data_IF_315261459871
#
_entry.id   IF_315261459871
#
_cell.length_a   1.000
_cell.length_b   1.000
_cell.length_c   1.000
_cell.angle_alpha   90.00
_cell.angle_beta   90.00
_cell.angle_gamma   90.00
#
_symmetry.space_group_name_H-M   'P 1'
#
loop_
_entity.id
_entity.type
_entity.pdbx_description
1 polymer ?
#
# COMPACT_ATOMS: atom_id res chain seq x y z
N UNK A 1 -26.54 12.01 61.79
CA UNK A 1 -24.80 12.47 61.02
C UNK A 1 -24.88 11.64 60.30
N UNK A 2 -25.10 12.41 58.94
CA UNK A 2 -25.06 11.94 56.98
C UNK A 2 -23.66 11.90 56.63
N UNK A 3 -23.94 10.57 56.38
CA UNK A 3 -22.34 10.09 55.20
C UNK A 3 -22.60 10.94 54.14
N UNK A 4 -22.00 11.98 53.58
CA UNK A 4 -21.62 11.88 52.53
C UNK A 4 -21.15 11.29 51.39
N UNK A 5 -21.40 10.84 50.66
CA UNK A 5 -21.13 9.63 49.53
C UNK A 5 -20.48 10.58 48.83
N UNK A 6 -19.38 10.79 48.11
CA UNK A 6 -18.35 10.97 47.06
C UNK A 6 -18.98 10.81 45.92
N UNK A 7 -19.05 11.42 44.76
CA UNK A 7 -19.19 10.78 43.50
C UNK A 7 -17.81 10.73 43.05
N UNK A 8 -17.66 9.34 42.67
CA UNK A 8 -16.57 8.83 41.64
C UNK A 8 -16.73 10.10 40.62
N UNK A 9 -15.02 10.26 40.77
CA UNK A 9 -15.07 11.24 39.79
C UNK A 9 -14.41 11.03 38.25
N UNK A 10 -15.57 11.06 37.36
CA UNK A 10 -15.11 10.39 36.49
C UNK A 10 -14.16 11.39 35.39
N UNK A 11 -13.50 11.67 34.62
CA UNK A 11 -12.94 12.37 33.61
C UNK A 11 -11.06 12.36 33.94
N UNK A 12 -10.70 11.50 33.74
CA UNK A 12 -9.20 11.50 33.09
C UNK A 12 -8.57 10.50 32.36
N UNK A 13 -9.26 9.79 31.53
CA UNK A 13 -8.34 8.50 30.87
C UNK A 13 -8.98 8.43 29.69
N UNK A 14 -9.52 9.69 28.92
CA UNK A 14 -9.87 9.52 27.23
C UNK A 14 -8.97 9.97 26.09
N UNK A 15 -7.68 10.91 26.82
CA UNK A 15 -7.51 11.39 25.43
C UNK A 15 -6.44 10.40 24.55
N UNK A 16 -5.93 9.01 25.61
CA UNK A 16 -5.00 7.95 24.88
C UNK A 16 -5.87 7.42 23.97
N UNK A 17 -7.03 7.31 23.73
CA UNK A 17 -8.02 6.50 22.70
C UNK A 17 -8.20 6.57 21.34
N UNK A 18 -8.15 8.12 21.18
CA UNK A 18 -8.40 8.59 20.03
C UNK A 18 -6.62 9.00 19.37
N UNK A 19 -5.66 8.79 19.79
CA UNK A 19 -4.18 8.51 19.31
C UNK A 19 -3.90 7.45 18.15
N UNK A 20 -4.88 6.83 18.46
CA UNK A 20 -5.28 5.48 17.45
C UNK A 20 -5.11 6.08 16.17
N UNK A 21 -5.68 7.09 15.77
CA UNK A 21 -6.62 7.15 14.43
C UNK A 21 -4.98 8.14 12.93
N UNK A 22 -4.04 8.23 13.63
CA UNK A 22 -2.68 8.33 12.74
C UNK A 22 -1.45 9.29 13.74
N UNK A 23 -0.49 8.23 13.23
CA UNK A 23 1.02 8.00 14.33
C UNK A 23 0.85 9.50 13.01
N UNK A 24 0.94 10.85 13.19
CA UNK A 24 1.95 12.08 12.96
C UNK A 24 2.92 12.04 13.94
N UNK A 25 4.28 12.41 13.21
CA UNK A 25 5.24 12.60 14.09
C UNK A 25 5.55 13.96 14.31
N UNK A 26 5.80 14.93 15.41
CA UNK A 26 6.73 16.03 15.25
C UNK A 26 7.87 16.27 15.48
N UNK A 27 8.70 16.76 14.74
CA UNK A 27 9.75 17.28 14.91
C UNK A 27 10.29 18.45 14.86
N UNK A 28 11.26 19.32 15.87
CA UNK A 28 11.89 20.48 15.83
C UNK A 28 13.01 20.38 14.99
N UNK A 29 13.22 21.09 13.41
CA UNK A 29 14.11 21.37 12.56
C UNK A 29 14.54 23.03 12.62
N UNK A 30 15.57 23.09 12.60
CA UNK A 30 15.75 24.84 12.75
C UNK A 30 15.19 25.36 13.53
N UNK A 31 14.58 25.40 14.66
CA UNK A 31 13.28 25.80 15.64
C UNK A 31 11.66 26.18 15.30
N UNK A 32 11.50 25.81 13.83
CA UNK A 32 10.15 24.98 13.38
C UNK A 32 9.99 23.46 13.80
N UNK A 33 8.57 23.58 13.89
CA UNK A 33 8.11 22.54 13.94
C UNK A 33 7.57 21.66 12.74
N UNK A 34 8.22 20.75 12.67
CA UNK A 34 7.55 19.64 11.24
C UNK A 34 7.19 18.97 11.31
N UNK A 35 5.52 18.90 11.58
CA UNK A 35 5.08 17.12 11.14
C UNK A 35 4.70 16.33 10.36
N UNK A 36 5.39 15.62 10.18
CA UNK A 36 5.90 14.24 9.36
C UNK A 36 4.26 13.11 9.65
N UNK A 37 3.34 13.19 8.42
CA UNK A 37 2.21 12.50 8.37
C UNK A 37 2.48 10.96 7.46
N UNK A 38 1.44 10.13 7.94
CA UNK A 38 1.34 9.26 7.19
C UNK A 38 0.51 9.54 5.98
N UNK A 39 0.78 8.59 4.45
CA UNK A 39 0.44 8.87 3.27
C UNK A 39 -1.54 8.36 3.65
N UNK A 40 -1.86 9.26 3.22
CA UNK A 40 -3.58 9.12 3.10
C UNK A 40 -3.88 7.71 1.92
N UNK A 41 -4.87 7.15 1.44
CA UNK A 41 -5.02 6.30 0.19
C UNK A 41 -5.00 7.23 -0.79
N UNK A 42 -5.35 8.18 -1.05
CA UNK A 42 -5.69 9.13 -2.34
C UNK A 42 -4.26 9.62 -2.47
N UNK A 43 -3.68 9.72 -1.56
CA UNK A 43 -2.19 10.44 -1.95
C UNK A 43 -1.30 9.34 -2.10
N UNK A 44 -1.14 8.48 -1.12
CA UNK A 44 -0.49 7.13 -1.59
C UNK A 44 -0.68 6.60 -2.99
N UNK A 45 -2.03 6.80 -3.55
CA UNK A 45 -1.99 6.73 -5.43
C UNK A 45 -1.02 8.04 -6.03
N UNK A 46 -1.41 9.04 -5.45
CA UNK A 46 -0.41 9.93 -6.26
C UNK A 46 0.70 9.95 -6.24
N UNK A 47 1.33 9.40 -5.55
CA UNK A 47 2.98 9.23 -5.03
C UNK A 47 3.48 8.14 -5.68
N UNK A 48 2.79 7.28 -5.78
CA UNK A 48 2.90 5.90 -6.29
C UNK A 48 4.10 6.06 -8.13
N UNK A 49 3.86 6.84 -8.60
CA UNK A 49 4.92 6.86 -10.19
C UNK A 49 6.41 7.55 -9.66
N UNK A 50 6.27 8.55 -9.01
CA UNK A 50 7.54 8.39 -7.63
C UNK A 50 8.14 7.77 -7.17
N UNK A 51 7.62 7.10 -6.11
CA UNK A 51 7.95 5.84 -5.47
C UNK A 51 8.37 4.60 -6.00
N UNK A 52 8.06 4.63 -7.12
CA UNK A 52 7.68 2.96 -8.11
C UNK A 52 9.26 2.85 -7.60
N UNK A 53 10.84 3.56 -8.44
CA UNK A 53 11.98 3.13 -8.38
C UNK A 53 12.41 2.42 -7.31
N UNK A 54 12.36 3.53 -5.71
CA UNK A 54 12.51 2.90 -4.91
C UNK A 54 11.59 1.53 -3.75
N UNK A 55 10.44 1.25 -4.32
CA UNK A 55 9.70 0.42 -4.14
C UNK A 55 10.29 -0.91 -4.98
N UNK A 56 10.98 -0.64 -5.92
CA UNK A 56 12.01 -1.93 -6.91
C UNK A 56 13.06 -2.12 -6.30
N UNK A 57 14.23 -1.09 -5.72
CA UNK A 57 15.19 -1.14 -4.56
C UNK A 57 14.63 -1.84 -3.29
N UNK A 58 13.29 -1.26 -2.46
CA UNK A 58 13.30 -2.11 -1.58
C UNK A 58 12.66 -3.33 -1.99
N UNK A 59 11.96 -4.29 -2.70
CA UNK A 59 11.79 -5.39 -3.55
C UNK A 59 13.01 -6.14 -3.53
N UNK A 60 14.02 -5.80 -3.89
CA UNK A 60 15.59 -6.40 -4.05
C UNK A 60 15.83 -6.57 -2.27
N UNK A 61 15.80 -5.57 -1.53
CA UNK A 61 16.27 -6.18 -0.50
C UNK A 61 15.15 -7.01 0.59
N UNK A 62 14.08 -6.84 -0.32
CA UNK A 62 13.00 -8.00 0.65
C UNK A 62 13.57 -9.05 0.14
N UNK A 63 13.34 -9.65 -0.71
CA UNK A 63 13.71 -10.94 -1.86
C UNK A 63 15.24 -11.47 -1.08
N UNK A 64 15.98 -10.49 -0.75
CA UNK A 64 17.41 -11.14 -0.62
C UNK A 64 16.91 -11.62 1.23
N UNK A 65 16.02 -10.92 1.64
CA UNK A 65 15.89 -11.72 3.09
C UNK A 65 16.39 -10.27 4.30
N UNK A 66 17.09 -9.79 3.58
CA UNK A 66 17.94 -8.17 4.56
C UNK A 66 17.30 -7.01 4.53
N UNK A 67 16.69 -7.22 5.95
CA UNK A 67 15.56 -5.97 6.28
C UNK A 67 16.38 -5.40 7.03
N UNK A 68 17.84 -5.35 7.21
CA UNK A 68 18.72 -3.96 7.95
C UNK A 68 18.17 -2.69 7.70
N UNK A 69 18.32 -2.10 8.31
CA UNK A 69 18.71 -0.41 8.54
C UNK A 69 19.73 -0.18 7.45
N UNK A 70 20.67 -0.07 7.13
CA UNK A 70 21.80 -0.16 6.40
C UNK A 70 21.48 -0.48 4.95
N UNK A 71 21.23 -1.60 4.75
CA UNK A 71 20.43 -2.17 2.89
C UNK A 71 19.01 -1.18 2.79
N UNK A 72 18.01 -0.63 3.65
CA UNK A 72 16.90 -0.06 3.30
C UNK A 72 17.92 1.83 3.24
N UNK A 73 18.53 2.09 3.79
CA UNK A 73 19.30 3.48 3.96
C UNK A 73 20.36 3.43 2.43
N UNK A 74 20.85 2.28 2.13
CA UNK A 74 21.33 2.14 0.74
C UNK A 74 20.38 2.04 -0.35
N UNK A 75 18.97 1.38 -0.58
CA UNK A 75 18.05 1.79 -1.23
C UNK A 75 17.35 3.19 -1.18
N UNK A 76 17.38 3.72 -0.22
CA UNK A 76 17.54 5.34 0.02
C UNK A 76 18.40 5.94 -0.94
N UNK A 77 19.66 6.16 -0.63
CA UNK A 77 21.07 6.64 -1.65
C UNK A 77 20.92 6.48 -3.15
N UNK A 78 20.35 5.07 -3.52
CA UNK A 78 20.45 4.95 -5.15
C UNK A 78 18.72 5.94 -5.30
N UNK A 79 18.15 5.82 -4.75
CA UNK A 79 16.97 6.68 -5.25
C UNK A 79 16.52 8.03 -4.23
N UNK A 80 17.81 8.71 -3.94
CA UNK A 80 17.57 10.03 -2.87
C UNK A 80 16.58 11.02 -2.92
N UNK A 81 16.68 11.43 -4.82
CA UNK A 81 15.83 12.28 -5.47
C UNK A 81 14.15 11.91 -5.03
N UNK A 82 13.89 11.06 -5.33
CA UNK A 82 12.67 10.08 -5.21
C UNK A 82 11.97 10.26 -3.85
N UNK A 83 12.82 9.36 -3.14
CA UNK A 83 12.68 9.58 -1.59
C UNK A 83 12.68 11.05 -0.86
N UNK A 84 13.42 12.23 -1.39
CA UNK A 84 13.36 13.49 -0.58
C UNK A 84 12.11 13.86 -0.66
N UNK A 85 11.70 13.80 -2.49
CA UNK A 85 10.12 14.42 -2.86
C UNK A 85 9.08 13.68 -1.79
N UNK A 86 9.09 12.57 -1.41
CA UNK A 86 8.76 11.76 -0.65
C UNK A 86 8.16 12.28 0.54
N UNK A 87 9.48 12.72 1.48
CA UNK A 87 9.80 13.39 2.44
C UNK A 87 9.13 14.66 2.69
N UNK A 88 9.03 15.52 1.79
CA UNK A 88 8.48 16.72 1.45
C UNK A 88 7.62 16.79 1.37
N UNK A 89 6.64 15.99 0.43
CA UNK A 89 5.08 15.36 0.72
C UNK A 89 4.38 15.29 1.68
N UNK A 90 5.20 14.12 2.48
CA UNK A 90 4.78 13.84 4.43
C UNK A 90 4.92 14.86 5.10
N UNK A 91 5.95 15.46 4.68
CA UNK A 91 6.17 16.72 5.75
C UNK A 91 5.30 17.86 5.70
N UNK A 92 4.50 18.32 4.66
CA UNK A 92 4.28 19.55 4.04
C UNK A 92 5.17 20.42 3.54
N UNK A 93 6.40 20.34 3.56
CA UNK A 93 7.45 21.36 3.18
C UNK A 93 7.52 21.15 1.65
N UNK A 94 8.62 22.77 1.57
CA UNK A 94 9.20 22.48 0.00
C UNK A 94 10.48 21.43 -0.50
N UNK A 95 10.52 20.77 -1.49
CA UNK A 95 12.00 19.87 -1.65
C UNK A 95 12.91 20.69 -1.95
N UNK A 96 12.94 22.21 -2.21
CA UNK A 96 13.98 23.01 -1.66
C UNK A 96 15.06 23.25 -0.27
N UNK A 97 13.18 23.17 0.66
CA UNK A 97 14.17 23.38 1.67
C UNK A 97 14.82 22.12 2.67
N UNK A 98 14.02 20.57 1.93
CA UNK A 98 15.00 19.55 2.10
C UNK A 98 16.54 19.46 2.21
N UNK A 99 16.77 20.03 0.69
CA UNK A 99 18.09 20.06 0.52
C UNK A 99 18.75 20.98 1.30
N UNK A 100 18.09 21.79 1.74
CA UNK A 100 18.88 22.93 2.42
C UNK A 100 19.55 22.23 4.22
N UNK A 101 19.05 21.26 4.48
CA UNK A 101 18.79 20.50 5.59
C UNK A 101 20.57 20.00 5.84
N UNK A 102 21.21 20.46 7.43
CA UNK A 102 22.07 19.49 7.42
C UNK A 102 22.18 18.49 7.83
N UNK A 103 23.62 17.94 7.73
CA UNK A 103 23.47 15.88 7.77
C UNK A 103 22.46 15.50 9.33
N UNK A 104 22.78 16.43 10.24
CA UNK A 104 22.13 15.62 11.65
C UNK A 104 20.54 15.88 11.22
N UNK A 105 20.25 17.28 10.59
CA UNK A 105 18.66 17.35 10.79
C UNK A 105 17.90 16.59 9.47
N UNK A 106 18.40 16.30 8.19
CA UNK A 106 18.61 15.58 7.28
C UNK A 106 18.03 13.65 8.25
N UNK A 107 19.22 13.95 8.87
CA UNK A 107 19.14 11.86 9.29
C UNK A 107 17.92 12.26 10.07
N UNK A 108 18.04 12.81 10.89
CA UNK A 108 16.39 13.00 12.12
C UNK A 108 15.14 13.18 10.79
N UNK A 109 14.92 13.78 9.96
CA UNK A 109 13.86 14.02 9.06
C UNK A 109 13.56 12.99 8.66
N UNK A 110 14.59 11.88 7.96
CA UNK A 110 14.33 10.62 7.12
C UNK A 110 14.29 9.41 7.89
N UNK A 111 14.68 9.62 9.12
CA UNK A 111 14.44 8.47 10.23
C UNK A 111 12.98 8.69 10.70
N UNK A 112 11.93 9.94 10.92
CA UNK A 112 11.39 10.14 11.41
C UNK A 112 10.01 9.93 9.98
N UNK A 113 10.53 10.25 9.14
CA UNK A 113 9.85 9.90 7.80
C UNK A 113 9.53 8.31 7.94
N UNK A 114 10.82 7.31 7.51
CA UNK A 114 10.50 5.81 7.91
C UNK A 114 9.96 5.52 8.36
N UNK A 115 10.00 5.88 10.36
CA UNK A 115 8.96 5.00 10.99
C UNK A 115 7.92 5.73 10.94
N UNK A 116 7.38 6.42 10.18
CA UNK A 116 5.53 6.92 9.72
C UNK A 116 5.17 6.24 8.64
N UNK A 117 6.34 6.51 7.84
CA UNK A 117 5.65 6.14 6.48
C UNK A 117 6.24 4.26 5.62
N UNK A 118 7.28 4.06 6.64
CA UNK A 118 7.79 2.55 6.36
C UNK A 118 6.76 1.38 6.53
N UNK A 119 5.63 1.39 6.96
CA UNK A 119 4.37 0.46 6.71
C UNK A 119 3.81 0.41 5.88
N UNK A 120 3.47 1.81 5.28
CA UNK A 120 2.68 1.86 3.29
C UNK A 120 3.90 1.02 2.37
N UNK A 121 5.22 1.66 2.47
CA UNK A 121 5.93 0.44 1.62
C UNK A 121 6.03 -0.98 1.52
N UNK A 122 6.36 -1.24 3.17
CA UNK A 122 6.12 -2.70 3.36
C UNK A 122 4.34 -3.76 3.29
N UNK A 123 3.38 -2.71 3.67
CA UNK A 123 2.25 -3.62 2.72
C UNK A 123 2.43 -3.73 1.41
N UNK A 124 2.74 -2.34 0.16
CA UNK A 124 3.36 -2.39 -0.99
C UNK A 124 3.63 -3.59 -1.36
N UNK A 125 5.38 -3.99 -0.82
CA UNK A 125 6.07 -4.91 -1.07
C UNK A 125 5.63 -6.53 -1.03
N UNK A 126 4.85 -6.41 0.42
CA UNK A 126 4.05 -8.10 0.45
C UNK A 126 2.80 -8.21 -0.25
N UNK A 127 1.89 -7.16 -0.92
CA UNK A 127 0.57 -6.90 -1.81
C UNK A 127 1.70 -7.58 -3.51
N UNK A 128 2.88 -7.25 -3.47
CA UNK A 128 3.26 -7.46 -4.60
C UNK A 128 3.93 -8.76 -4.53
N UNK A 129 4.51 -9.15 -3.21
CA UNK A 129 4.97 -10.82 -3.11
C UNK A 129 4.02 -11.91 -2.94
N UNK A 130 2.30 -11.18 -2.69
CA UNK A 130 1.25 -12.50 -3.07
C UNK A 130 1.20 -11.85 -4.30
N UNK A 131 1.15 -11.40 -4.91
CA UNK A 131 0.90 -11.26 -6.17
C UNK A 131 1.31 -11.77 -7.42
N UNK A 132 2.83 -11.90 -7.33
CA UNK A 132 3.81 -12.88 -8.07
C UNK A 132 3.21 -14.36 -7.05
N UNK A 133 2.95 -14.37 -6.10
CA UNK A 133 2.61 -16.15 -5.66
C UNK A 133 1.48 -16.61 -6.42
N UNK A 134 0.70 -15.64 -6.53
CA UNK A 134 -0.93 -16.31 -7.22
C UNK A 134 -0.55 -16.21 -9.02
N UNK A 135 0.33 -15.58 -9.30
CA UNK A 135 0.48 -15.66 -10.86
C UNK A 135 1.61 -16.79 -10.89
N UNK A 136 2.41 -17.66 -10.40
CA UNK A 136 2.90 -18.35 -10.30
C UNK A 136 2.25 -19.81 -10.22
N UNK A 137 1.35 -19.21 -8.92
CA UNK A 137 0.39 -20.75 -9.06
C UNK A 137 -0.36 -20.67 -10.40
N UNK A 138 -1.00 -19.99 -10.79
CA UNK A 138 -1.72 -20.04 -11.99
C UNK A 138 -0.77 -20.41 -13.44
N UNK A 139 0.60 -19.85 -13.17
CA UNK A 139 1.53 -20.35 -14.56
C UNK A 139 1.37 -22.28 -14.09
N UNK A 140 1.49 -22.76 -12.99
CA UNK A 140 1.80 -23.89 -12.83
C UNK A 140 1.00 -24.80 -12.81
N UNK A 141 -0.25 -24.53 -12.15
CA UNK A 141 -1.80 -25.46 -13.14
C UNK A 141 -2.00 -25.07 -14.32
N UNK A 142 -1.73 -24.04 -15.09
CA UNK A 142 -1.96 -24.52 -16.66
C UNK A 142 -0.56 -25.15 -17.27
N UNK A 143 0.20 -25.35 -16.55
CA UNK A 143 1.42 -26.20 -17.03
C UNK A 143 1.09 -28.24 -16.39
N UNK A 144 0.17 -28.06 -15.59
CA UNK A 144 -0.09 -29.74 -15.02
C UNK A 144 -1.33 -30.08 -16.14
N UNK A 145 -2.08 -29.17 -16.77
CA UNK A 145 -3.50 -28.85 -17.33
C UNK A 145 -2.29 -29.64 -18.70
N UNK A 146 -2.28 -30.85 -18.71
CA UNK A 146 -2.39 -31.68 -20.37
C UNK A 146 -3.49 -31.69 -20.50
N UNK A 147 -3.58 -31.99 -22.55
CA UNK A 147 -4.41 -31.20 -23.04
C UNK A 147 -6.27 -31.72 -22.66
N UNK A 148 -6.83 -30.91 -21.79
CA UNK A 148 -8.08 -31.10 -21.39
C UNK A 148 -9.00 -31.46 -22.48
N UNK A 149 -9.16 -32.51 -22.64
CA UNK A 149 -10.06 -32.92 -24.41
C UNK A 149 -11.15 -32.16 -23.93
N UNK A 150 -11.54 -31.15 -25.57
CA UNK A 150 -13.17 -30.17 -25.85
C UNK A 150 -13.60 -31.56 -25.99
N UNK A 151 -14.87 -30.97 -25.07
CA UNK A 151 -16.10 -32.09 -25.29
C UNK A 151 -16.76 -31.03 -26.65
N UNK A 152 -16.52 -32.09 -27.82
CA UNK A 152 -17.37 -31.58 -28.93
C UNK A 152 -18.58 -31.14 -28.30
N UNK A 153 -18.83 -30.01 -29.82
CA UNK A 153 -19.78 -29.17 -29.93
C UNK A 153 -21.17 -30.39 -29.84
N UNK A 154 -22.37 -30.55 -29.56
CA UNK A 154 -23.86 -30.99 -29.80
C UNK A 154 -24.57 -29.63 -30.43
N UNK A 155 -24.32 -29.96 -31.67
CA UNK A 155 -25.09 -29.87 -32.82
C UNK A 155 -26.40 -29.43 -32.14
N UNK A 156 -27.35 -28.38 -32.36
CA UNK A 156 -28.55 -28.01 -32.22
C UNK A 156 -29.40 -28.86 -33.55
N UNK A 157 -29.94 -29.80 -33.32
CA UNK A 157 -30.63 -30.54 -34.50
C UNK A 157 -31.99 -29.71 -34.16
N UNK A 158 -32.81 -28.72 -34.42
CA UNK A 158 -33.75 -28.05 -34.57
C UNK A 158 -34.45 -28.44 -35.55
N UNK A 159 -35.52 -30.07 -35.67
CA UNK A 159 -36.20 -30.60 -36.43
C UNK A 159 -37.04 -29.57 -36.91
N UNK A 160 -37.06 -29.31 -38.21
CA UNK A 160 -37.79 -28.52 -38.95
C UNK A 160 -38.95 -29.78 -39.71
N UNK A 161 -39.59 -30.15 -38.99
CA UNK A 161 -41.15 -30.65 -40.09
C UNK A 161 -41.51 -29.45 -40.64
N UNK A 162 -41.72 -28.92 -41.54
CA UNK A 162 -42.82 -28.26 -42.65
C UNK A 162 -43.45 -29.43 -42.93
N UNK A 163 -44.65 -29.11 -42.96
CA UNK A 163 -45.54 -30.38 -44.50
C UNK A 163 -46.71 -29.56 -43.85
N UNK A 164 -47.44 -28.37 -44.82
CA UNK A 164 -48.17 -28.05 -45.46
C UNK A 164 -49.37 -29.05 -45.88
N UNK A 165 -50.85 -29.42 -45.81
CA UNK A 165 -51.96 -29.90 -45.87
C UNK A 165 -53.04 -29.21 -46.15
N UNK A 166 -53.59 -28.34 -46.46
CA UNK A 166 -54.71 -28.29 -46.99
C UNK A 166 -55.38 -28.37 -48.20
N UNK A 167 -56.37 -29.15 -48.77
CA UNK A 167 -56.87 -29.20 -49.47
C UNK A 167 -58.30 -29.30 -49.44
N UNK A 168 -59.56 -28.37 -50.38
CA UNK A 168 -60.67 -27.79 -49.76
C UNK A 168 -61.48 -29.08 -50.29
N UNK A 169 -62.93 -28.68 -50.00
CA UNK A 169 -64.24 -29.52 -51.14
C UNK A 169 -64.76 -30.24 -50.12
N UNK A 170 -65.78 -31.03 -49.69
CA UNK A 170 -66.92 -30.83 -50.15
C UNK A 170 -68.23 -31.27 -48.86
#
# INVERSE_FOLDING_TARGET
MAKRIEKPQQDEDHQDDLEVLNPERELTIQGEVITVREYGFVEGLKIRPIAQPFIESLNQVFKAGDLSTEAVLMAVGEHVDAVLQLVAISADVELEWVHQLGDSDGQNLLMTWWGVNGPFFVRALQTRAITELMEAQRKANRHSDGPTSTPTSSTAAMTSTESDATPNDN
#
